data_IF_820346138938
#
_entry.id   IF_820346138938
#
_cell.length_a   1.000
_cell.length_b   1.000
_cell.length_c   1.000
_cell.angle_alpha   90.00
_cell.angle_beta   90.00
_cell.angle_gamma   90.00
#
_symmetry.space_group_name_H-M   'P 1'
#
loop_
_entity.id
_entity.type
_entity.pdbx_description
1 polymer ?
#
# COMPACT_ATOMS: atom_id res chain seq x y z
N UNK A 1 13.28 9.45 -9.48
CA UNK A 1 12.39 9.67 -10.51
C UNK A 1 11.56 8.01 -9.80
N UNK A 2 12.15 7.30 -9.94
CA UNK A 2 10.66 6.20 -9.98
C UNK A 2 10.51 6.26 -8.04
N UNK A 3 11.46 6.19 -7.40
CA UNK A 3 11.33 6.57 -5.62
C UNK A 3 10.19 7.04 -5.52
N UNK A 4 10.39 8.72 -6.15
CA UNK A 4 8.93 9.64 -5.79
C UNK A 4 7.81 9.01 -6.75
N UNK A 5 7.69 8.28 -7.73
CA UNK A 5 6.43 7.84 -8.48
C UNK A 5 5.83 6.54 -7.12
N UNK A 6 7.16 5.81 -6.98
CA UNK A 6 6.45 4.42 -6.26
C UNK A 6 5.95 5.32 -4.65
N UNK A 7 6.55 6.49 -4.14
CA UNK A 7 6.07 7.00 -2.98
C UNK A 7 4.77 7.67 -2.78
N UNK A 8 4.52 8.69 -4.01
CA UNK A 8 3.19 9.31 -4.46
C UNK A 8 2.06 8.00 -4.83
N UNK A 9 2.21 7.06 -5.86
CA UNK A 9 0.98 6.55 -6.18
C UNK A 9 -0.09 6.19 -4.65
N UNK A 10 0.52 5.53 -4.28
CA UNK A 10 -0.14 5.15 -2.88
C UNK A 10 -1.30 5.86 -2.47
N UNK A 11 -0.80 6.99 -2.03
CA UNK A 11 -1.29 8.24 -1.32
C UNK A 11 -2.63 8.68 -2.31
N UNK A 12 -2.19 9.08 -3.75
CA UNK A 12 -3.29 9.20 -4.79
C UNK A 12 -4.25 8.33 -5.14
N UNK A 13 -3.69 7.32 -5.15
CA UNK A 13 -4.81 5.57 -5.62
C UNK A 13 -5.95 5.63 -4.40
N UNK A 14 -5.44 5.90 -3.23
CA UNK A 14 -6.75 5.75 -2.07
C UNK A 14 -7.36 7.02 -2.21
N UNK A 15 -7.41 8.13 -2.18
CA UNK A 15 -7.98 9.30 -2.64
C UNK A 15 -8.78 8.92 -3.74
N UNK A 16 -8.99 8.67 -4.92
CA UNK A 16 -9.56 8.21 -5.62
C UNK A 16 -10.42 7.05 -5.91
N UNK A 17 -9.76 6.05 -5.03
CA UNK A 17 -10.39 4.64 -4.73
C UNK A 17 -11.35 4.46 -3.89
N UNK A 18 -11.13 5.52 -3.03
CA UNK A 18 -12.15 5.10 -1.46
C UNK A 18 -13.92 5.51 -2.25
N UNK A 19 -13.91 6.59 -3.22
CA UNK A 19 -15.53 7.09 -3.68
C UNK A 19 -15.95 6.24 -4.83
N UNK A 20 -15.08 5.66 -5.28
CA UNK A 20 -15.54 4.62 -5.90
C UNK A 20 -16.10 3.58 -6.18
N UNK A 21 -15.28 3.01 -4.62
CA UNK A 21 -15.77 1.99 -4.08
C UNK A 21 -17.06 2.10 -3.20
N UNK A 22 -17.61 3.42 -2.82
CA UNK A 22 -18.40 3.30 -2.33
C UNK A 22 -19.93 3.76 -3.24
N UNK A 23 -19.84 3.58 -4.39
CA UNK A 23 -20.99 3.54 -5.52
C UNK A 23 -21.87 2.28 -5.62
N UNK A 24 -23.12 2.69 -5.50
CA UNK A 24 -24.18 1.66 -5.29
C UNK A 24 -23.90 0.61 -6.56
N UNK A 25 -23.34 1.13 -7.65
CA UNK A 25 -22.83 -0.18 -8.33
C UNK A 25 -21.14 -0.31 -8.84
N UNK A 26 -20.43 -0.58 -7.62
CA UNK A 26 -19.53 -1.14 -7.25
C UNK A 26 -19.25 -2.58 -7.33
N UNK A 27 -18.33 -2.99 -8.01
CA UNK A 27 -17.85 -4.54 -8.12
C UNK A 27 -17.54 -5.06 -6.30
N UNK A 28 -17.20 -4.30 -5.32
CA UNK A 28 -16.79 -3.89 -4.18
C UNK A 28 -17.44 -3.09 -3.40
N UNK A 29 -18.49 -2.94 -2.22
CA UNK A 29 -18.80 -2.18 -1.62
C UNK A 29 -18.13 -2.06 -0.40
N UNK A 30 -17.43 -0.54 -0.21
CA UNK A 30 -16.35 -0.15 0.70
C UNK A 30 -17.17 0.56 1.52
N UNK A 31 -17.64 -0.46 2.55
CA UNK A 31 -18.34 1.04 4.00
C UNK A 31 -17.33 2.32 4.52
N UNK A 32 -17.87 3.29 4.94
CA UNK A 32 -16.56 4.42 5.48
C UNK A 32 -15.56 3.61 6.57
N UNK A 33 -16.10 3.11 7.61
CA UNK A 33 -15.26 2.16 8.26
C UNK A 33 -14.15 1.46 7.93
N UNK A 34 -14.29 0.80 6.26
CA UNK A 34 -13.86 -0.10 6.03
C UNK A 34 -12.62 0.82 5.44
N UNK A 35 -12.93 1.48 4.50
CA UNK A 35 -12.28 2.87 4.46
C UNK A 35 -11.32 3.12 5.04
N UNK A 36 -12.01 3.49 6.78
CA UNK A 36 -10.89 4.15 7.43
C UNK A 36 -9.69 3.11 8.21
N UNK A 37 -10.75 2.00 7.80
CA UNK A 37 -9.28 0.64 8.70
C UNK A 37 -8.19 0.75 7.10
N UNK A 38 -8.97 0.79 5.77
CA UNK A 38 -7.49 0.39 4.90
C UNK A 38 -6.61 1.69 4.91
N UNK A 39 -7.00 2.89 5.22
CA UNK A 39 -6.48 4.70 5.48
C UNK A 39 -5.59 3.90 6.87
N UNK A 40 -6.00 3.77 8.38
CA UNK A 40 -5.18 2.92 8.64
C UNK A 40 -4.34 2.30 9.18
N UNK A 41 -4.29 1.16 8.26
CA UNK A 41 -3.53 0.18 8.23
C UNK A 41 -1.94 0.53 6.88
N UNK A 42 -2.42 1.45 6.47
CA UNK A 42 -1.45 2.11 5.39
C UNK A 42 -0.70 3.08 6.36
N UNK A 43 -1.27 3.83 7.04
CA UNK A 43 -0.21 4.95 8.48
C UNK A 43 0.74 4.04 8.75
N UNK A 44 -0.21 3.03 9.54
CA UNK A 44 1.02 1.96 10.30
C UNK A 44 2.13 1.53 9.54
N UNK A 45 1.55 1.00 8.32
CA UNK A 45 2.97 0.30 8.03
C UNK A 45 3.71 1.40 7.34
N UNK A 46 3.52 3.03 7.11
CA UNK A 46 4.33 3.98 6.96
C UNK A 46 5.03 3.98 8.07
N UNK A 47 4.44 3.77 9.19
CA UNK A 47 5.37 4.20 10.28
C UNK A 47 6.03 2.77 10.71
N UNK A 48 6.04 1.66 10.81
CA UNK A 48 6.66 0.43 10.92
C UNK A 48 7.87 0.29 9.79
N UNK A 49 7.53 0.65 8.69
CA UNK A 49 8.26 0.51 7.40
C UNK A 49 9.54 1.12 7.43
N UNK A 50 9.80 2.24 7.86
CA UNK A 50 11.40 2.99 8.06
C UNK A 50 11.89 2.28 8.91
N UNK A 51 11.54 1.74 10.47
CA UNK A 51 11.92 0.89 11.17
C UNK A 51 12.72 0.00 10.52
N UNK A 52 11.86 -1.01 9.94
CA UNK A 52 12.23 -2.40 9.49
C UNK A 52 13.46 -2.26 8.25
N UNK A 53 12.97 -0.79 7.65
CA UNK A 53 14.11 -0.73 6.48
C UNK A 53 15.61 -0.65 6.98
N UNK A 54 15.74 0.09 8.34
CA UNK A 54 16.82 0.55 8.87
C UNK A 54 17.35 -0.63 9.05
N UNK A 55 16.99 -1.39 10.29
CA UNK A 55 16.93 -2.74 10.30
C UNK A 55 17.91 -3.56 9.29
N UNK A 56 17.01 -3.90 8.37
CA UNK A 56 17.57 -4.87 6.99
C UNK A 56 18.57 -3.77 6.56
N UNK A 57 18.55 -2.85 6.26
CA UNK A 57 20.00 -2.13 5.95
C UNK A 57 20.72 -2.34 6.21
N UNK A 58 21.08 -2.77 7.52
CA UNK A 58 22.14 -2.96 8.72
C UNK A 58 22.83 -4.54 8.29
N UNK A 59 21.75 -5.12 7.99
CA UNK A 59 22.33 -6.39 7.96
C UNK A 59 22.46 -7.31 6.36
N UNK A 60 21.56 -6.52 5.96
CA UNK A 60 21.48 -7.31 4.26
C UNK A 60 22.40 -6.30 3.45
N UNK A 61 22.55 -5.06 3.53
CA UNK A 61 23.44 -3.86 2.94
C UNK A 61 22.58 -2.63 1.84
N UNK A 62 22.66 -1.92 1.55
CA UNK A 62 21.65 -1.10 0.52
C UNK A 62 20.91 -1.25 -0.59
N UNK A 63 21.79 -1.90 -1.17
CA UNK A 63 21.69 -2.19 -2.68
C UNK A 63 20.63 -3.49 -2.46
N UNK A 64 20.90 -4.60 -1.66
CA UNK A 64 19.97 -5.94 -1.45
C UNK A 64 18.27 -5.05 -1.09
N UNK A 65 18.48 -4.36 -0.15
CA UNK A 65 17.40 -3.53 0.55
C UNK A 65 16.36 -3.26 -0.25
N UNK A 66 17.18 -2.31 -1.26
CA UNK A 66 16.21 -1.76 -2.44
C UNK A 66 15.55 -3.05 -3.67
N UNK A 67 15.89 -4.21 -3.82
CA UNK A 67 15.74 -4.99 -4.44
C UNK A 67 14.70 -6.15 -3.80
N UNK A 68 14.82 -6.19 -2.36
CA UNK A 68 13.73 -7.07 -1.71
C UNK A 68 12.84 -5.98 -1.66
N UNK A 69 12.80 -4.54 -1.64
CA UNK A 69 11.60 -3.89 -1.38
C UNK A 69 10.74 -3.53 -2.32
N UNK A 70 11.28 -3.58 -3.78
CA UNK A 70 10.18 -4.54 -4.65
C UNK A 70 9.59 -5.40 -5.17
N UNK A 71 9.57 -6.27 -4.30
CA UNK A 71 8.88 -7.85 -4.12
C UNK A 71 7.97 -6.87 -2.95
N UNK A 72 7.53 -6.97 -2.15
CA UNK A 72 6.27 -6.41 -0.82
C UNK A 72 5.48 -5.49 -1.84
N UNK A 73 6.16 -4.39 -2.67
CA UNK A 73 5.40 -3.69 -3.53
C UNK A 73 4.56 -4.03 -4.64
N UNK A 74 5.38 -5.01 -5.27
CA UNK A 74 4.44 -5.66 -6.50
C UNK A 74 3.34 -6.72 -5.87
N UNK A 75 3.49 -7.19 -4.56
CA UNK A 75 2.91 -8.27 -4.37
C UNK A 75 1.64 -7.69 -3.95
N UNK A 76 1.98 -6.33 -3.03
CA UNK A 76 0.39 -5.29 -2.44
C UNK A 76 -0.39 -4.68 -3.68
N UNK A 77 0.90 -4.25 -4.89
CA UNK A 77 -0.41 -3.85 -5.64
C UNK A 77 -1.13 -5.17 -6.61
N UNK A 78 -0.50 -6.45 -6.46
CA UNK A 78 -0.68 -7.09 -7.24
C UNK A 78 -2.54 -7.63 -6.47
N UNK A 79 -2.42 -7.85 -5.03
CA UNK A 79 -3.31 -8.22 -4.00
C UNK A 79 -4.41 -7.09 -3.94
N UNK A 80 -4.02 -6.22 -4.14
CA UNK A 80 -5.23 -4.98 -4.71
C UNK A 80 -5.81 -4.71 -5.90
N UNK A 81 -4.97 -5.59 -6.81
CA UNK A 81 -5.50 -5.32 -8.52
C UNK A 81 -6.61 -6.78 -8.29
N UNK A 82 -6.67 -7.78 -7.65
CA UNK A 82 -7.03 -8.88 -7.63
C UNK A 82 -7.98 -9.41 -6.31
N UNK A 83 -7.72 -7.81 -5.69
CA UNK A 83 -8.81 -8.05 -4.49
C UNK A 83 -10.69 -8.28 -4.64
N UNK A 84 -11.19 -8.85 -3.93
CA UNK A 84 -12.80 -9.81 -4.08
C UNK A 84 -13.29 -9.67 -3.14
N UNK A 85 -12.86 -9.09 -2.47
CA UNK A 85 -13.17 -9.02 -0.53
C UNK A 85 -12.41 -7.52 0.08
N UNK A 86 -13.38 -6.78 0.74
CA UNK A 86 -12.68 -6.06 1.76
C UNK A 86 -11.91 -6.74 2.97
N UNK A 87 -12.16 -7.71 2.94
CA UNK A 87 -11.69 -8.37 4.50
C UNK A 87 -10.49 -9.77 3.34
#
# INVERSE_FOLDING_TARGET
YLGMFSGGTPYGWSSAALPLYQQPNAPIFVNDDEGAWIASAFMLGSAIGPLMSLVIAHIVGRKTLLLIAAVPWIAGWTMIAFARSPW
#
